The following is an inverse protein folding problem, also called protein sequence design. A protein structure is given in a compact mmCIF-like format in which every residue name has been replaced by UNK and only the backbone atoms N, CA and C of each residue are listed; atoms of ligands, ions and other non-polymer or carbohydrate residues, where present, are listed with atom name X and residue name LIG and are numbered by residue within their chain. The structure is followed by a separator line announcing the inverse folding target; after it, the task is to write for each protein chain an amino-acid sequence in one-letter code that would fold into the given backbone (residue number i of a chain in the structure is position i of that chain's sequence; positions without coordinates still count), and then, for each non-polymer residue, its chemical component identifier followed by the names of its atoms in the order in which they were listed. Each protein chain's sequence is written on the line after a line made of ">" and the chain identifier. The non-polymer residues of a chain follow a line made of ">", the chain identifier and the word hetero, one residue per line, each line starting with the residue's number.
data_IF_935276343318
#
_entry.id   IF_935276343318
#
_cell.length_a   1.000
_cell.length_b   1.000
_cell.length_c   1.000
_cell.angle_alpha   90.00
_cell.angle_beta   90.00
_cell.angle_gamma   90.00
#
_symmetry.space_group_name_H-M   'P 1'
#
loop_
_entity.id
_entity.type
_entity.pdbx_description
1 polymer ?
#
# COMPACT_ATOMS: atom_id res chain seq x y z
N UNK A 1 -36.64 21.73 -57.14
CA UNK A 1 -36.05 21.28 -56.10
C UNK A 1 -36.86 19.96 -55.51
N UNK A 2 -36.70 18.73 -55.12
CA UNK A 2 -37.09 17.74 -54.46
C UNK A 2 -37.30 18.46 -52.94
N UNK A 3 -38.44 18.13 -52.21
CA UNK A 3 -39.50 16.72 -52.53
C UNK A 3 -38.60 16.34 -50.82
N UNK A 4 -38.71 16.53 -49.90
CA UNK A 4 -39.13 15.52 -48.56
C UNK A 4 -40.16 15.91 -47.81
N UNK A 5 -41.16 14.68 -48.07
CA UNK A 5 -42.55 14.23 -47.12
C UNK A 5 -42.41 13.31 -46.50
N UNK A 6 -43.38 13.52 -45.38
CA UNK A 6 -43.58 12.53 -44.56
C UNK A 6 -43.12 12.11 -43.92
N UNK A 7 -44.15 11.91 -42.63
CA UNK A 7 -44.48 10.74 -41.51
C UNK A 7 -43.89 10.30 -40.09
N UNK A 8 -44.44 10.80 -39.18
CA UNK A 8 -44.88 9.71 -37.84
C UNK A 8 -43.95 8.57 -37.85
N UNK A 9 -43.18 8.34 -36.52
CA UNK A 9 -42.49 7.40 -35.99
C UNK A 9 -43.47 6.67 -35.20
N UNK A 10 -44.15 6.04 -35.78
CA UNK A 10 -44.86 4.76 -34.51
C UNK A 10 -43.49 3.94 -34.26
N UNK A 11 -44.35 3.28 -32.82
CA UNK A 11 -43.04 2.86 -32.02
C UNK A 11 -43.31 1.57 -32.20
N UNK A 12 -43.14 0.38 -32.92
CA UNK A 12 -43.20 -1.06 -32.96
C UNK A 12 -43.42 -1.86 -33.87
N UNK A 13 -41.31 -1.77 -34.57
CA UNK A 13 -41.21 -3.20 -35.17
C UNK A 13 -39.19 -3.04 -35.53
N UNK A 14 -38.78 -3.52 -34.64
CA UNK A 14 -37.57 -3.98 -34.58
C UNK A 14 -37.74 -5.40 -33.56
N UNK A 15 -37.70 -6.39 -33.96
CA UNK A 15 -38.02 -7.35 -33.44
C UNK A 15 -37.40 -8.31 -34.97
N UNK A 16 -36.60 -9.70 -34.27
CA UNK A 16 -35.77 -10.15 -35.50
C UNK A 16 -34.99 -9.33 -36.64
N UNK A 17 -33.40 -9.58 -36.16
CA UNK A 17 -32.80 -10.38 -36.82
C UNK A 17 -31.19 -11.08 -35.94
N UNK A 18 -31.09 -12.08 -36.01
CA UNK A 18 -30.08 -12.99 -35.38
C UNK A 18 -29.11 -13.38 -36.12
N UNK A 19 -27.86 -12.99 -36.54
CA UNK A 19 -26.99 -13.75 -37.17
C UNK A 19 -25.71 -13.23 -36.27
N UNK A 20 -25.08 -14.63 -35.62
CA UNK A 20 -23.45 -14.98 -35.44
C UNK A 20 -22.92 -13.86 -34.60
N UNK A 21 -22.26 -14.60 -33.71
CA UNK A 21 -21.55 -13.79 -32.97
C UNK A 21 -20.43 -14.84 -31.68
N UNK A 22 -20.50 -16.19 -32.42
CA UNK A 22 -19.52 -17.36 -31.33
C UNK A 22 -18.07 -16.70 -30.76
N UNK A 23 -18.35 -16.08 -29.77
CA UNK A 23 -17.09 -16.40 -28.88
C UNK A 23 -16.87 -16.37 -27.53
N UNK A 24 -16.65 -17.83 -27.07
CA UNK A 24 -15.62 -18.34 -26.82
C UNK A 24 -14.89 -18.08 -25.59
N UNK A 25 -15.12 -18.91 -24.34
CA UNK A 25 -14.84 -18.51 -23.08
C UNK A 25 -13.24 -19.05 -23.18
N UNK A 26 -12.06 -18.18 -23.09
CA UNK A 26 -11.34 -18.69 -22.93
C UNK A 26 -10.36 -18.24 -21.58
N UNK A 27 -10.14 -19.34 -20.51
CA UNK A 27 -9.35 -19.53 -19.48
C UNK A 27 -8.07 -19.26 -19.85
N UNK A 28 -7.46 -18.34 -19.60
CA UNK A 28 -6.14 -17.78 -19.43
C UNK A 28 -5.41 -18.70 -18.53
N UNK A 29 -4.93 -19.41 -19.20
CA UNK A 29 -3.51 -20.09 -18.76
C UNK A 29 -2.51 -19.31 -18.64
N UNK A 30 -2.31 -19.27 -17.61
CA UNK A 30 -0.70 -18.68 -16.76
C UNK A 30 0.48 -19.40 -18.00
N UNK A 31 0.47 -18.48 -18.68
CA UNK A 31 2.60 -19.09 -19.98
C UNK A 31 3.41 -19.07 -17.99
N UNK A 32 4.13 -20.10 -18.30
CA UNK A 32 5.45 -19.97 -17.68
C UNK A 32 5.60 -19.14 -17.49
N UNK A 33 6.97 -18.93 -16.82
CA UNK A 33 7.90 -17.57 -17.01
C UNK A 33 8.78 -17.92 -17.75
N UNK A 34 8.97 -16.76 -18.67
CA UNK A 34 10.16 -16.53 -19.50
C UNK A 34 11.81 -17.36 -19.06
N UNK A 35 12.58 -17.63 -19.63
CA UNK A 35 13.98 -17.65 -19.30
C UNK A 35 14.58 -16.58 -18.66
N UNK A 36 14.12 -15.02 -19.02
CA UNK A 36 14.84 -13.73 -18.45
C UNK A 36 13.88 -13.81 -16.91
N UNK A 37 12.59 -14.24 -16.53
CA UNK A 37 12.35 -14.55 -15.27
C UNK A 37 13.01 -15.35 -14.57
N UNK A 38 13.68 -16.05 -14.76
CA UNK A 38 14.49 -17.65 -14.35
C UNK A 38 15.56 -16.83 -13.94
N UNK A 39 16.32 -16.22 -15.32
CA UNK A 39 17.55 -15.41 -15.10
C UNK A 39 17.58 -14.47 -13.65
N UNK A 40 16.65 -13.95 -13.53
CA UNK A 40 16.99 -12.67 -12.41
C UNK A 40 16.01 -13.25 -11.03
N UNK A 41 16.01 -14.93 -10.79
CA UNK A 41 15.56 -15.35 -9.83
C UNK A 41 17.18 -15.57 -9.39
N UNK A 42 17.78 -16.27 -10.26
CA UNK A 42 19.07 -16.88 -9.71
C UNK A 42 20.47 -15.58 -9.63
N UNK A 43 19.86 -14.41 -9.75
CA UNK A 43 20.97 -13.62 -8.92
C UNK A 43 20.50 -13.52 -7.33
N UNK A 44 19.97 -13.64 -6.93
CA UNK A 44 19.37 -13.49 -5.59
C UNK A 44 19.48 -14.35 -4.47
N UNK A 45 20.38 -15.55 -5.06
CA UNK A 45 20.55 -17.00 -4.07
C UNK A 45 21.72 -16.95 -3.47
N UNK A 46 22.49 -15.26 -3.13
CA UNK A 46 23.56 -15.26 -2.30
C UNK A 46 23.57 -13.88 -1.43
N UNK A 47 22.35 -13.24 -2.33
CA UNK A 47 21.99 -12.06 -1.26
C UNK A 47 21.87 -12.47 0.37
N UNK A 48 22.53 -11.80 1.45
CA UNK A 48 21.97 -11.47 2.70
C UNK A 48 20.66 -11.64 2.87
N UNK A 49 19.85 -12.22 3.51
CA UNK A 49 18.44 -12.26 3.83
C UNK A 49 18.29 -10.84 4.37
N UNK A 50 17.30 -10.19 3.49
CA UNK A 50 17.21 -8.39 4.28
C UNK A 50 15.85 -9.11 5.26
N UNK A 51 15.88 -8.69 6.56
CA UNK A 51 14.68 -8.49 7.58
C UNK A 51 14.01 -7.50 7.17
N UNK A 52 12.78 -7.52 6.60
CA UNK A 52 12.12 -6.60 5.80
C UNK A 52 10.95 -6.05 6.89
N UNK A 53 10.78 -7.11 8.44
CA UNK A 53 9.73 -7.06 8.58
C UNK A 53 10.11 -6.39 9.88
N UNK A 54 10.08 -4.95 10.47
CA UNK A 54 10.47 -4.89 11.95
C UNK A 54 9.32 -4.51 12.49
N UNK A 55 8.09 -4.66 12.36
CA UNK A 55 6.78 -4.15 13.16
C UNK A 55 6.14 -5.41 13.86
N UNK A 56 6.38 -4.72 15.08
CA UNK A 56 5.89 -5.53 16.36
C UNK A 56 4.49 -4.70 16.76
N UNK A 57 3.32 -5.52 16.67
CA UNK A 57 2.36 -5.14 17.05
C UNK A 57 1.89 -4.65 18.16
N UNK A 58 1.62 -3.61 19.02
CA UNK A 58 1.65 -3.12 20.24
C UNK A 58 0.03 -4.05 20.69
N UNK A 59 -0.19 -4.33 21.87
CA UNK A 59 -1.05 -4.95 22.76
C UNK A 59 -2.21 -4.08 23.01
N UNK A 60 -2.21 -2.69 22.71
CA UNK A 60 -2.93 -1.81 22.70
C UNK A 60 -3.92 -1.27 20.96
N UNK A 61 -2.92 -1.96 19.99
CA UNK A 61 -3.39 -1.99 18.57
C UNK A 61 -3.77 -3.72 18.54
N UNK A 62 -3.39 -4.59 18.99
CA UNK A 62 -3.85 -5.69 18.60
C UNK A 62 -5.08 -6.22 19.55
N UNK A 63 -5.51 -4.94 20.47
CA UNK A 63 -6.85 -5.44 21.18
C UNK A 63 -7.88 -4.46 20.75
N UNK A 64 -7.62 -3.64 20.09
CA UNK A 64 -8.75 -3.08 18.82
C UNK A 64 -9.57 -3.59 18.08
N UNK A 65 -10.84 -3.52 18.52
CA UNK A 65 -12.03 -4.23 17.73
C UNK A 65 -11.75 -3.56 16.37
N UNK A 66 -12.93 -3.89 15.47
CA UNK A 66 -12.86 -3.65 14.03
C UNK A 66 -13.56 -2.25 13.86
N UNK A 67 -14.53 -2.83 14.91
CA UNK A 67 -15.87 -0.74 14.93
C UNK A 67 -14.70 0.28 15.24
N UNK A 68 -13.85 -0.30 16.46
CA UNK A 68 -12.71 1.20 17.35
C UNK A 68 -11.79 1.21 16.13
N UNK A 69 -11.37 0.39 14.91
CA UNK A 69 -10.43 0.97 13.47
C UNK A 69 -11.22 1.75 12.74
N UNK A 70 -12.53 0.99 12.39
CA UNK A 70 -13.33 2.48 11.53
C UNK A 70 -13.90 3.25 12.22
N UNK A 71 -13.90 3.29 13.34
CA UNK A 71 -14.49 4.73 14.28
C UNK A 71 -12.81 5.24 14.03
N UNK A 72 -11.77 5.19 14.31
CA UNK A 72 -10.68 5.60 14.03
C UNK A 72 -10.21 6.56 13.04
N UNK A 73 -10.00 5.53 11.90
CA UNK A 73 -10.40 5.76 10.39
C UNK A 73 -11.09 6.95 10.17
N UNK A 74 -12.19 7.02 10.16
CA UNK A 74 -13.62 7.73 10.03
C UNK A 74 -13.23 8.81 10.44
N UNK A 75 -13.26 9.14 12.17
CA UNK A 75 -12.43 10.69 12.71
C UNK A 75 -11.14 11.06 12.19
N UNK A 76 -10.11 10.38 11.87
CA UNK A 76 -9.01 10.88 11.10
C UNK A 76 -9.19 11.16 9.78
N UNK A 77 -10.30 10.65 9.27
CA UNK A 77 -10.23 11.05 7.51
C UNK A 77 -9.17 10.12 6.66
N UNK A 78 -9.28 9.52 7.33
CA UNK A 78 -8.12 7.72 6.78
C UNK A 78 -8.98 6.77 6.15
N UNK A 79 -8.70 7.04 4.75
CA UNK A 79 -9.26 5.91 3.72
C UNK A 79 -8.31 4.77 3.13
N UNK A 80 -8.42 3.40 3.46
CA UNK A 80 -7.72 2.91 2.97
C UNK A 80 -7.70 1.81 1.69
N UNK A 81 -6.98 1.61 0.75
CA UNK A 81 -7.19 0.26 0.02
C UNK A 81 -6.45 -0.57 -0.52
N UNK A 82 -7.05 -1.75 -0.58
CA UNK A 82 -6.08 -2.33 -0.29
C UNK A 82 -6.55 -3.98 0.56
N UNK A 83 -5.15 -5.10 0.70
CA UNK A 83 -5.09 -6.52 1.37
C UNK A 83 -4.42 -6.06 2.59
N UNK A 84 -4.82 -6.91 3.56
CA UNK A 84 -4.30 -7.14 4.51
C UNK A 84 -3.44 -6.20 5.33
N UNK A 85 -3.91 -4.52 5.09
CA UNK A 85 -3.95 -3.39 6.20
C UNK A 85 -3.86 -3.84 7.51
N UNK A 86 -2.61 -3.52 8.03
CA UNK A 86 -2.68 -3.51 9.78
C UNK A 86 -3.31 -2.58 10.28
N UNK A 87 -3.94 -2.37 11.14
CA UNK A 87 -4.73 -1.51 12.00
C UNK A 87 -3.52 -0.03 12.68
N UNK A 88 -4.02 0.95 12.66
CA UNK A 88 -3.60 2.46 12.71
C UNK A 88 -3.58 2.40 14.04
N UNK A 89 -1.63 2.70 14.19
CA UNK A 89 -1.46 3.21 15.46
C UNK A 89 -1.65 4.53 15.55
N UNK A 90 -2.20 4.43 17.21
CA UNK A 90 -2.84 5.89 18.12
C UNK A 90 -1.63 6.90 18.47
N UNK A 91 -0.71 6.19 19.04
CA UNK A 91 0.56 6.76 19.76
C UNK A 91 1.89 6.13 19.75
N UNK A 92 2.95 6.79 19.43
CA UNK A 92 4.20 6.92 18.98
C UNK A 92 4.92 5.45 19.68
N UNK A 93 4.85 5.30 21.14
CA UNK A 93 4.57 3.74 21.60
C UNK A 93 4.21 2.54 20.93
N UNK A 94 3.19 3.04 20.34
CA UNK A 94 2.54 1.68 19.79
C UNK A 94 3.09 1.06 17.89
N UNK A 95 4.12 2.08 17.78
CA UNK A 95 4.78 1.47 16.91
C UNK A 95 6.00 0.77 16.78
N UNK A 96 6.10 0.71 17.42
CA UNK A 96 7.71 -0.45 17.91
C UNK A 96 8.51 0.28 17.49
N UNK A 97 8.71 1.60 17.32
CA UNK A 97 9.87 2.40 17.09
C UNK A 97 11.17 2.07 18.30
N UNK A 98 12.70 1.84 17.70
CA UNK A 98 13.29 2.03 18.93
C UNK A 98 13.42 3.30 19.65
N UNK A 99 13.84 3.21 21.05
CA UNK A 99 13.80 4.59 21.80
C UNK A 99 14.48 5.95 21.59
N UNK A 100 15.94 5.58 21.45
CA UNK A 100 16.01 6.78 20.47
C UNK A 100 15.44 7.44 19.38
N UNK A 101 14.72 6.80 18.44
CA UNK A 101 13.70 7.50 17.76
C UNK A 101 13.04 8.56 18.72
N UNK A 102 12.07 7.96 19.64
CA UNK A 102 11.21 7.98 20.29
C UNK A 102 11.40 9.13 21.19
N UNK A 103 12.80 9.01 21.92
CA UNK A 103 13.36 10.39 22.19
C UNK A 103 13.57 11.68 21.20
N UNK A 104 13.88 11.40 20.16
CA UNK A 104 13.95 12.70 19.25
C UNK A 104 12.63 13.00 18.64
N UNK A 105 11.71 12.12 18.58
CA UNK A 105 10.03 12.51 18.57
C UNK A 105 9.60 13.44 19.68
N UNK A 106 9.67 13.36 20.71
CA UNK A 106 9.44 13.99 21.55
C UNK A 106 10.30 15.30 22.25
N UNK A 107 11.50 15.03 21.58
CA UNK A 107 12.33 16.48 21.53
C UNK A 107 11.45 17.03 20.59
N UNK A 108 11.59 16.50 19.66
CA UNK A 108 10.91 17.89 18.68
C UNK A 108 9.44 18.07 18.88
N UNK A 109 8.63 17.28 19.74
CA UNK A 109 7.75 18.35 20.36
C UNK A 109 6.43 17.43 19.45
N UNK A 110 6.27 16.61 19.24
CA UNK A 110 5.25 16.07 19.24
C UNK A 110 4.43 15.26 19.29
N UNK A 111 3.12 15.47 19.85
CA UNK A 111 2.67 14.75 20.72
C UNK A 111 1.81 13.38 20.45
N UNK A 112 0.92 13.21 19.17
CA UNK A 112 0.75 12.43 18.40
C UNK A 112 0.90 12.10 16.99
N UNK A 113 0.85 10.78 16.51
CA UNK A 113 1.41 10.83 14.85
C UNK A 113 0.02 11.45 13.80
N UNK A 114 0.81 12.11 12.89
CA UNK A 114 -0.65 12.21 12.04
C UNK A 114 -1.14 11.43 11.26
N UNK A 115 -2.56 11.21 10.32
CA UNK A 115 -3.39 10.23 10.17
C UNK A 115 -2.49 9.44 9.20
N UNK A 116 -1.41 10.14 8.47
CA UNK A 116 -0.79 9.67 7.26
C UNK A 116 0.09 8.17 8.15
N UNK A 117 0.86 9.02 9.17
CA UNK A 117 1.69 8.11 9.91
C UNK A 117 0.88 7.12 10.55
N UNK A 118 0.03 7.53 10.95
CA UNK A 118 -0.75 6.51 12.05
C UNK A 118 -1.23 5.02 11.05
N UNK A 119 -1.27 5.15 9.71
CA UNK A 119 -1.66 4.35 8.78
C UNK A 119 -0.61 3.87 8.34
N UNK A 120 0.06 5.07 8.10
CA UNK A 120 1.48 4.62 7.05
C UNK A 120 2.46 3.70 8.30
N UNK A 121 3.28 4.06 9.25
CA UNK A 121 4.42 3.31 9.87
C UNK A 121 3.87 2.08 9.80
N UNK A 122 2.81 1.43 10.21
CA UNK A 122 2.67 -0.03 10.51
C UNK A 122 2.57 -0.89 9.04
N UNK A 123 2.33 -0.16 8.31
CA UNK A 123 2.35 -0.65 6.45
C UNK A 123 4.27 -0.44 6.07
N UNK A 124 4.60 0.70 6.22
CA UNK A 124 6.16 0.38 6.31
C UNK A 124 7.11 -0.37 6.73
N UNK A 125 6.76 -0.68 8.29
CA UNK A 125 7.72 -1.25 8.74
C UNK A 125 7.41 -2.79 8.91
N UNK A 126 6.22 -3.62 8.25
CA UNK A 126 5.62 -4.84 7.18
C UNK A 126 6.54 -4.98 6.35
N UNK A 127 7.48 -3.91 5.76
CA UNK A 127 8.10 -4.10 4.61
C UNK A 127 7.46 -4.32 3.20
N UNK A 128 5.80 -3.83 3.36
CA UNK A 128 5.03 -3.58 2.13
C UNK A 128 5.26 -2.36 1.89
N UNK A 129 5.01 -2.04 0.38
CA UNK A 129 4.65 -1.09 -0.62
C UNK A 129 3.38 -0.73 -0.20
N UNK A 130 3.53 0.95 0.04
CA UNK A 130 2.51 1.81 0.06
C UNK A 130 2.33 3.03 -0.76
N UNK A 131 1.38 3.47 -1.10
CA UNK A 131 1.23 5.03 -1.94
C UNK A 131 0.22 5.40 -1.36
N UNK A 132 1.07 6.66 -0.32
CA UNK A 132 0.47 7.73 0.55
C UNK A 132 -0.10 8.86 0.28
N UNK A 133 -1.37 9.47 0.01
CA UNK A 133 -2.10 10.28 -0.55
C UNK A 133 -2.77 11.07 0.58
N UNK A 134 -1.93 12.42 1.15
CA UNK A 134 -2.56 13.53 2.09
C UNK A 134 -1.86 14.94 1.84
N UNK A 135 -2.56 15.97 2.08
CA UNK A 135 -2.51 16.99 1.86
C UNK A 135 -0.94 17.42 2.25
N UNK A 136 -0.42 18.59 1.44
CA UNK A 136 0.54 19.51 2.30
C UNK A 136 0.64 19.80 3.62
N UNK A 137 2.12 19.67 3.93
CA UNK A 137 2.46 20.01 5.74
C UNK A 137 1.33 18.76 6.72
N UNK A 138 1.04 17.70 6.09
CA UNK A 138 0.50 16.29 6.66
C UNK A 138 1.24 15.66 7.57
N UNK A 139 2.27 15.83 7.42
CA UNK A 139 3.97 14.94 7.89
C UNK A 139 4.25 13.83 6.85
N UNK A 140 4.22 13.82 5.80
CA UNK A 140 4.65 12.39 5.13
C UNK A 140 6.04 12.55 5.15
N UNK A 141 6.67 13.49 5.02
CA UNK A 141 7.89 13.55 5.23
C UNK A 141 8.76 12.38 6.52
N UNK A 142 8.26 12.63 7.20
CA UNK A 142 8.58 12.11 8.56
C UNK A 142 7.90 10.54 8.62
N UNK A 143 6.85 10.15 7.88
CA UNK A 143 6.13 8.84 7.42
C UNK A 143 7.04 7.99 6.59
N UNK A 144 7.89 8.39 6.12
CA UNK A 144 9.03 7.54 4.81
C UNK A 144 9.83 7.56 6.02
N UNK A 145 10.41 9.03 6.18
CA UNK A 145 11.46 8.80 6.75
C UNK A 145 11.89 8.27 7.80
N UNK A 146 11.32 8.11 8.74
CA UNK A 146 11.43 7.30 10.15
C UNK A 146 10.89 5.89 10.08
N UNK A 147 10.59 5.00 9.74
CA UNK A 147 10.99 4.18 8.51
C UNK A 147 12.41 3.45 7.97
N UNK A 148 12.87 4.39 7.17
CA UNK A 148 13.72 4.37 6.24
C UNK A 148 15.14 4.53 7.70
N UNK A 149 15.34 5.25 8.51
CA UNK A 149 16.49 5.31 9.51
C UNK A 149 16.18 4.19 10.56
N UNK A 150 14.91 3.85 10.19
CA UNK A 150 15.20 2.33 11.59
C UNK A 150 15.30 1.02 10.59
N UNK A 151 15.00 1.27 9.34
CA UNK A 151 15.49 -0.13 8.45
C UNK A 151 16.95 0.19 8.26
N UNK A 152 17.55 1.10 7.94
CA UNK A 152 19.15 1.66 7.92
C UNK A 152 20.40 1.10 9.01
N UNK A 153 19.47 2.05 10.18
CA UNK A 153 20.25 0.95 11.53
C UNK A 153 19.94 -0.28 12.04
N UNK A 154 19.03 -1.41 11.48
CA UNK A 154 18.62 -2.32 11.28
C UNK A 154 20.01 -3.23 10.60
N UNK A 155 20.10 -2.66 9.60
CA UNK A 155 21.59 -3.47 8.43
C UNK A 155 22.73 -3.76 9.27
N UNK A 156 23.32 -4.01 8.87
CA UNK A 156 24.98 -4.31 9.54
C UNK A 156 25.68 -3.63 9.03
N UNK A 157 26.54 -2.86 9.29
CA UNK A 157 27.40 -1.84 8.39
C UNK A 157 28.57 -2.81 7.30
N UNK A 158 28.57 -1.69 5.96
CA UNK A 158 29.02 -2.47 5.07
C UNK A 158 30.75 -2.40 5.57
N UNK A 159 30.89 -3.59 5.95
CA UNK A 159 32.87 -3.90 6.42
C UNK A 159 33.92 -3.10 5.43
N UNK A 160 34.67 -2.08 5.60
CA UNK A 160 35.50 -1.46 4.50
C UNK A 160 35.75 -2.34 3.26
N UNK A 161 35.55 -1.84 2.30
CA UNK A 161 35.61 -2.17 1.04
C UNK A 161 37.38 -1.62 1.08
N UNK A 162 38.21 -2.80 1.05
CA UNK A 162 39.43 -2.11 1.38
C UNK A 162 40.03 -2.97 -0.13
N UNK A 163 39.87 -1.44 -0.59
CA UNK A 163 40.83 -1.36 -1.89
C UNK A 163 42.13 -1.68 -1.77
N UNK A 164 42.37 -2.58 -2.78
CA UNK A 164 44.22 -3.22 -2.87
C UNK A 164 44.59 -2.56 -4.01
#
# INVERSE_FOLDING_TARGET
>A
MNRFDGREADPGSYRDRRSEGAFGGGTRAFAPPSKADAVAASELDGLPRFEKNFYVEAPSVAGMTEDEVVAYRRRREITVEGRDVPKPVRDFGDVGFPEYVLQEITKAGFVEPTPIQSQGWPMALRGRDLIGIAETGSGKTLAYLLPAIVHVNAQPFLGKVVFH
#
